data_IF_590389640384
#
_entry.id   IF_590389640384
#
_cell.length_a   1.000
_cell.length_b   1.000
_cell.length_c   1.000
_cell.angle_alpha   90.00
_cell.angle_beta   90.00
_cell.angle_gamma   90.00
#
_symmetry.space_group_name_H-M   'P 1'
#
loop_
_entity.id
_entity.type
_entity.pdbx_description
1 polymer ?
#
# COMPACT_ATOMS: atom_id res chain seq x y z
N UNK A 1 -6.21 12.58 -2.03
CA UNK A 1 -7.15 11.33 -1.22
C UNK A 1 -6.97 11.71 0.00
N UNK A 2 -7.42 11.23 0.99
CA UNK A 2 -7.09 11.79 2.67
C UNK A 2 -6.98 10.40 3.24
N UNK A 3 -5.83 10.37 3.92
CA UNK A 3 -6.01 9.14 4.60
C UNK A 3 -7.00 8.69 5.74
N UNK A 4 -7.48 9.53 6.07
CA UNK A 4 -8.69 9.40 7.08
C UNK A 4 -9.85 8.89 6.67
N UNK A 5 -9.82 8.58 5.01
CA UNK A 5 -11.36 8.85 4.64
C UNK A 5 -11.07 7.11 4.00
N UNK A 6 -12.52 6.53 4.80
CA UNK A 6 -13.16 5.29 4.96
C UNK A 6 -14.22 4.84 4.11
N UNK A 7 -13.98 3.82 3.19
CA UNK A 7 -15.78 3.71 2.37
C UNK A 7 -16.20 2.16 2.88
N UNK A 8 -16.88 2.39 3.13
CA UNK A 8 -18.21 1.22 3.79
C UNK A 8 -18.83 0.87 2.70
N UNK A 9 -18.23 -0.42 1.72
CA UNK A 9 -19.80 -0.89 1.18
C UNK A 9 -20.48 -1.81 1.82
N UNK A 10 -21.74 -1.75 1.23
CA UNK A 10 -22.52 -2.66 2.24
C UNK A 10 -23.53 -3.26 1.37
N UNK A 11 -23.60 -4.65 1.26
CA UNK A 11 -24.78 -5.25 1.64
C UNK A 11 -26.26 -5.16 1.39
N UNK A 12 -27.39 -5.20 0.80
CA UNK A 12 -28.34 -5.95 1.45
C UNK A 12 -28.62 -7.26 2.12
N UNK A 13 -29.40 -6.86 3.91
CA UNK A 13 -28.80 -8.18 4.86
C UNK A 13 -30.67 -8.81 4.41
N UNK A 14 -30.17 -9.95 4.33
CA UNK A 14 -31.41 -11.18 4.38
C UNK A 14 -31.80 -11.43 5.27
N UNK A 15 -32.19 -10.70 6.39
CA UNK A 15 -32.91 -11.00 7.73
C UNK A 15 -33.96 -10.82 7.69
N UNK A 16 -35.30 -11.47 8.48
CA UNK A 16 -36.52 -11.29 8.26
C UNK A 16 -37.60 -10.67 7.20
N UNK A 17 -36.88 -11.80 6.58
CA UNK A 17 -37.45 -12.23 5.02
C UNK A 17 -37.49 -10.92 3.85
N UNK A 18 -36.39 -9.78 3.99
CA UNK A 18 -36.64 -8.71 3.47
C UNK A 18 -35.09 -8.54 3.06
N UNK A 19 -34.91 -8.42 1.41
CA UNK A 19 -33.65 -8.53 1.46
C UNK A 19 -33.62 -6.86 0.51
N UNK A 20 -33.15 -5.84 1.77
CA UNK A 20 -33.19 -4.41 1.89
C UNK A 20 -31.27 -4.20 2.32
N UNK A 21 -31.30 -2.67 1.91
CA UNK A 21 -29.76 -1.93 2.61
C UNK A 21 -30.36 -1.76 3.81
N UNK A 22 -29.77 -2.17 4.89
CA UNK A 22 -29.68 -1.57 6.17
C UNK A 22 -28.74 -0.82 6.73
N UNK A 23 -28.43 0.37 6.64
CA UNK A 23 -27.04 1.15 6.90
C UNK A 23 -27.11 1.41 8.20
N UNK A 24 -28.22 1.04 9.31
CA UNK A 24 -28.33 1.13 10.74
C UNK A 24 -27.19 -0.13 11.49
N UNK A 25 -27.45 -1.06 10.63
CA UNK A 25 -26.13 -2.63 11.38
C UNK A 25 -24.85 -1.52 11.13
N UNK A 26 -24.26 -0.43 10.61
CA UNK A 26 -23.10 -0.27 10.29
C UNK A 26 -22.83 1.02 11.68
N UNK A 27 -23.94 1.61 11.81
CA UNK A 27 -23.66 2.74 13.16
C UNK A 27 -22.68 2.67 13.95
N UNK A 28 -23.08 1.61 14.63
CA UNK A 28 -21.55 1.15 15.97
C UNK A 28 -20.12 1.38 15.28
N UNK A 29 -20.06 0.82 13.71
CA UNK A 29 -18.84 0.90 13.28
C UNK A 29 -18.45 2.51 13.27
N UNK A 30 -19.57 3.05 12.46
CA UNK A 30 -18.73 4.86 11.56
C UNK A 30 -18.86 5.53 13.43
N UNK A 31 -19.69 5.25 14.27
CA UNK A 31 -20.14 5.95 15.41
C UNK A 31 -18.46 6.08 16.19
N UNK A 32 -18.12 4.76 16.10
CA UNK A 32 -16.66 4.76 16.69
C UNK A 32 -15.31 5.11 15.84
N UNK A 33 -15.72 5.14 14.27
CA UNK A 33 -14.25 5.22 14.04
C UNK A 33 -14.39 6.73 13.77
N UNK A 34 -15.81 7.36 13.42
CA UNK A 34 -15.76 8.69 13.61
C UNK A 34 -15.03 9.55 15.13
N UNK A 35 -15.13 8.88 16.49
CA UNK A 35 -15.07 9.42 17.43
C UNK A 35 -13.20 8.86 17.34
N UNK A 36 -12.97 8.23 16.67
CA UNK A 36 -11.22 8.11 16.36
C UNK A 36 -11.00 9.18 15.33
N UNK A 37 -11.55 10.06 14.89
CA UNK A 37 -11.55 10.77 13.70
C UNK A 37 -11.18 10.83 12.22
N UNK A 38 -11.81 9.50 12.02
CA UNK A 38 -11.90 8.85 10.73
C UNK A 38 -13.21 9.00 10.00
N UNK A 39 -13.07 10.04 8.63
CA UNK A 39 -14.36 10.01 7.90
C UNK A 39 -14.75 8.95 7.63
N UNK A 40 -16.25 8.23 7.77
CA UNK A 40 -16.91 7.25 6.93
C UNK A 40 -17.79 7.41 6.10
N UNK A 41 -17.96 6.85 4.85
CA UNK A 41 -19.13 6.51 3.75
C UNK A 41 -19.15 5.83 3.57
N UNK A 42 -20.79 5.66 4.20
CA UNK A 42 -21.93 4.29 3.73
C UNK A 42 -21.70 3.97 1.97
N UNK A 43 -21.55 2.97 1.35
CA UNK A 43 -21.92 3.01 -0.09
C UNK A 43 -22.40 1.74 0.00
N UNK A 44 -23.87 1.72 -0.47
CA UNK A 44 -24.81 0.22 -1.11
C UNK A 44 -24.56 -0.39 -2.32
N UNK A 45 -24.27 -1.43 -1.77
CA UNK A 45 -23.74 -2.85 -3.43
C UNK A 45 -25.10 -3.82 -3.26
N UNK A 46 -25.22 -4.16 -4.33
CA UNK A 46 -25.66 -5.28 -4.68
C UNK A 46 -25.79 -6.88 -4.00
N UNK A 47 -24.21 -7.31 -3.53
CA UNK A 47 -24.05 -8.17 -3.13
C UNK A 47 -24.85 -8.91 -1.35
N UNK A 48 -25.41 -9.52 -1.21
CA UNK A 48 -26.44 -9.84 -0.40
C UNK A 48 -25.44 -10.51 0.91
N UNK A 49 -26.06 -9.68 2.36
CA UNK A 49 -24.62 -9.88 2.88
C UNK A 49 -23.06 -9.44 3.26
N UNK A 50 -23.13 -8.75 2.17
CA UNK A 50 -21.82 -8.13 1.71
C UNK A 50 -21.03 -6.97 2.74
N UNK A 51 -19.91 -6.83 3.48
CA UNK A 51 -19.62 -6.07 4.29
C UNK A 51 -18.17 -5.53 3.98
N UNK A 52 -17.69 -4.53 2.81
CA UNK A 52 -15.81 -4.22 2.57
C UNK A 52 -15.67 -3.24 3.43
N UNK A 53 -14.31 -2.51 3.73
CA UNK A 53 -13.83 -1.53 4.19
C UNK A 53 -12.79 -1.03 3.37
N UNK A 54 -12.74 -0.08 2.19
CA UNK A 54 -11.74 0.24 1.66
C UNK A 54 -11.31 1.41 1.73
N UNK A 55 -9.70 2.06 1.85
CA UNK A 55 -8.89 3.04 2.56
C UNK A 55 -7.87 3.56 1.15
N UNK A 56 -8.11 4.21 1.07
CA UNK A 56 -7.02 4.96 -0.32
C UNK A 56 -7.23 3.94 -1.59
N UNK A 57 -8.19 3.13 -2.27
CA UNK A 57 -8.55 2.32 -3.05
C UNK A 57 -8.23 1.15 -2.61
N UNK A 58 -7.93 0.96 -1.41
CA UNK A 58 -8.01 -0.93 -1.28
C UNK A 58 -8.57 -1.79 -0.22
N UNK A 59 -8.82 -2.57 -0.99
CA UNK A 59 -9.78 -3.38 0.67
C UNK A 59 -9.17 -3.30 1.69
N UNK A 60 -8.92 -3.30 3.18
CA UNK A 60 -8.75 -3.49 3.94
C UNK A 60 -9.27 -4.73 5.21
N UNK A 61 -10.87 -4.47 5.00
CA UNK A 61 -11.33 -5.28 5.85
C UNK A 61 -12.20 -6.02 5.05
N UNK A 62 -12.74 -7.58 5.07
CA UNK A 62 -13.72 -8.07 4.64
C UNK A 62 -14.87 -8.98 5.51
N UNK A 63 -16.47 -8.75 5.81
CA UNK A 63 -16.55 -9.56 6.33
C UNK A 63 -18.59 -10.18 5.82
N UNK A 64 -18.82 -10.83 6.75
CA UNK A 64 -20.61 -11.15 6.61
C UNK A 64 -21.18 -10.44 7.20
N UNK A 65 -22.19 -9.48 6.48
CA UNK A 65 -22.85 -8.91 7.51
C UNK A 65 -23.79 -9.59 8.60
N UNK A 66 -24.35 -10.65 8.60
CA UNK A 66 -24.81 -11.50 9.52
C UNK A 66 -23.60 -11.69 10.84
N UNK A 67 -22.60 -11.62 10.82
CA UNK A 67 -21.67 -11.70 11.50
C UNK A 67 -21.42 -10.21 12.36
N UNK A 68 -21.65 -9.13 12.39
CA UNK A 68 -21.99 -8.16 13.25
C UNK A 68 -23.25 -8.08 13.68
N UNK A 69 -23.55 -7.50 15.47
CA UNK A 69 -24.62 -7.42 15.91
C UNK A 69 -25.19 -6.34 15.61
N UNK A 70 -26.50 -6.31 15.89
CA UNK A 70 -26.61 -5.07 15.87
C UNK A 70 -27.56 -4.59 17.35
N UNK A 71 -27.36 -3.39 17.25
CA UNK A 71 -27.36 -2.27 18.42
C UNK A 71 -26.41 -2.55 19.71
N UNK A 72 -25.08 -3.57 19.51
CA UNK A 72 -24.18 -3.89 20.10
C UNK A 72 -23.29 -2.33 20.08
N UNK A 73 -22.86 -2.52 21.40
CA UNK A 73 -21.34 -1.57 22.01
C UNK A 73 -20.38 -2.38 21.07
N UNK A 74 -19.64 -1.40 20.70
CA UNK A 74 -18.20 -2.00 19.72
C UNK A 74 -17.31 -2.57 20.24
N UNK A 75 -17.26 -2.34 21.81
CA UNK A 75 -16.41 -2.84 22.60
C UNK A 75 -16.71 -4.74 22.83
N UNK A 76 -18.20 -4.80 22.27
CA UNK A 76 -19.32 -6.13 22.67
C UNK A 76 -19.01 -7.09 21.54
N UNK A 77 -18.52 -6.39 20.32
CA UNK A 77 -18.77 -7.20 19.27
C UNK A 77 -17.54 -7.54 18.20
N UNK A 78 -16.82 -8.10 18.45
CA UNK A 78 -15.25 -8.90 18.15
C UNK A 78 -15.62 -8.77 16.69
N UNK A 79 -16.32 -8.68 15.77
CA UNK A 79 -16.36 -8.57 14.34
C UNK A 79 -15.90 -7.04 14.18
N UNK A 80 -16.69 -6.36 14.92
CA UNK A 80 -16.84 -4.58 14.75
C UNK A 80 -14.64 -4.39 15.24
N UNK A 81 -14.48 -4.92 16.28
CA UNK A 81 -13.64 -4.28 17.18
C UNK A 81 -12.45 -4.89 15.67
N UNK A 82 -12.33 -5.68 15.04
CA UNK A 82 -11.24 -6.23 14.19
C UNK A 82 -11.42 -5.84 13.22
N UNK A 83 -12.43 -5.20 12.45
CA UNK A 83 -12.37 -3.97 11.21
C UNK A 83 -11.91 -2.98 11.82
N UNK A 84 -12.48 -2.15 13.09
CA UNK A 84 -11.46 -1.25 13.68
C UNK A 84 -9.97 -1.46 13.42
N UNK A 85 -9.69 -2.57 14.41
CA UNK A 85 -8.13 -2.52 14.51
C UNK A 85 -7.51 -2.52 12.86
N UNK A 86 -8.37 -3.30 11.90
CA UNK A 86 -7.82 -3.32 10.63
C UNK A 86 -7.86 -1.94 9.86
N UNK A 87 -8.45 -0.88 10.45
CA UNK A 87 -8.66 0.11 9.42
C UNK A 87 -7.21 0.74 10.55
N UNK A 88 -7.34 0.85 11.67
CA UNK A 88 -6.30 1.47 12.42
C UNK A 88 -4.80 0.98 12.03
N UNK A 89 -4.42 -0.04 11.75
CA UNK A 89 -3.44 -1.04 11.69
C UNK A 89 -3.26 -0.23 10.13
N UNK A 90 -4.13 -0.83 9.14
CA UNK A 90 -3.30 0.16 7.79
C UNK A 90 -3.66 1.71 7.59
N UNK A 91 -3.90 2.19 8.76
CA UNK A 91 -3.84 3.68 8.53
C UNK A 91 -2.45 3.95 9.07
N UNK A 92 -2.05 3.33 9.89
CA UNK A 92 -0.11 3.23 9.96
C UNK A 92 0.39 2.59 8.87
N UNK A 93 0.06 1.85 8.03
CA UNK A 93 1.11 1.18 7.10
C UNK A 93 0.90 2.62 6.05
N UNK A 94 -0.70 2.83 5.52
CA UNK A 94 -0.39 4.22 4.56
C UNK A 94 0.19 5.32 5.09
N UNK A 95 0.02 5.85 6.31
CA UNK A 95 1.25 7.09 6.70
C UNK A 95 2.17 6.44 6.60
N UNK A 96 3.17 5.34 6.49
CA UNK A 96 4.31 5.01 6.17
C UNK A 96 4.33 5.14 4.78
N UNK A 97 3.80 4.46 3.97
CA UNK A 97 3.67 4.27 1.97
C UNK A 97 3.84 5.91 1.84
N UNK A 98 3.10 6.69 2.33
CA UNK A 98 3.12 8.08 1.98
C UNK A 98 4.51 8.91 2.14
N UNK A 99 4.95 8.65 3.66
CA UNK A 99 5.81 9.33 3.92
C UNK A 99 7.14 8.54 2.97
N UNK A 100 7.52 7.60 2.96
CA UNK A 100 8.32 7.12 1.66
C UNK A 100 8.35 7.61 0.24
N UNK A 101 6.52 7.46 -0.14
CA UNK A 101 6.58 8.15 -1.40
C UNK A 101 7.29 9.62 -1.53
N UNK A 102 6.79 10.09 -0.76
CA UNK A 102 7.01 12.13 -0.24
C UNK A 102 9.06 12.01 -0.38
N UNK A 103 9.19 10.92 0.44
CA UNK A 103 10.69 11.21 0.44
C UNK A 103 11.36 10.76 -0.79
N UNK A 104 10.73 10.10 -1.62
CA UNK A 104 11.37 9.51 -2.99
C UNK A 104 10.64 10.68 -4.04
N UNK A 105 9.84 11.17 -4.02
CA UNK A 105 9.71 12.63 -4.50
C UNK A 105 10.56 13.72 -4.50
N UNK A 106 10.47 13.71 -3.27
CA UNK A 106 11.45 15.01 -2.90
C UNK A 106 13.56 14.76 -3.36
N UNK A 107 13.63 13.29 -3.27
CA UNK A 107 14.96 12.75 -3.43
C UNK A 107 15.26 13.23 -5.28
N UNK A 108 13.46 12.50 -5.82
CA UNK A 108 13.48 12.79 -7.39
C UNK A 108 14.23 14.31 -7.87
N UNK A 109 12.90 15.29 -7.22
CA UNK A 109 12.99 16.67 -7.46
C UNK A 109 14.15 17.22 -7.12
N UNK A 110 15.17 16.54 -5.99
CA UNK A 110 16.77 17.25 -5.63
C UNK A 110 17.45 16.70 -6.13
N UNK A 111 17.94 15.28 -6.48
CA UNK A 111 19.01 14.95 -7.42
C UNK A 111 19.04 14.50 -8.65
N UNK A 112 17.95 14.66 -9.50
CA UNK A 112 17.94 14.14 -10.56
C UNK A 112 16.91 15.49 -11.33
N UNK A 113 16.38 16.06 -10.47
CA UNK A 113 16.09 17.66 -11.82
C UNK A 113 17.13 18.67 -11.49
N UNK A 114 18.45 18.29 -12.20
CA UNK A 114 19.28 19.56 -12.59
C UNK A 114 18.28 20.63 -12.86
N UNK A 115 18.60 21.42 -12.45
CA UNK A 115 18.18 23.21 -13.13
C UNK A 115 19.86 22.95 -14.32
N UNK A 116 19.31 23.87 -15.52
CA UNK A 116 20.43 25.10 -16.14
C UNK A 116 21.62 25.19 -15.42
N UNK A 117 21.38 25.84 -14.04
CA UNK A 117 22.50 26.44 -13.51
C UNK A 117 23.03 25.35 -12.20
N UNK A 118 22.18 23.90 -12.14
CA UNK A 118 22.65 23.08 -11.45
C UNK A 118 24.42 22.63 -11.45
N UNK A 119 25.14 22.45 -10.50
CA UNK A 119 26.57 21.90 -10.84
C UNK A 119 26.19 20.48 -11.82
N UNK A 120 27.02 20.55 -12.52
CA UNK A 120 27.29 19.15 -13.74
C UNK A 120 28.11 18.43 -13.09
N UNK A 121 27.71 16.98 -12.89
CA UNK A 121 28.51 16.10 -12.06
C UNK A 121 29.07 15.45 -13.16
N UNK A 122 30.56 16.19 -13.64
CA UNK A 122 31.67 15.66 -14.13
C UNK A 122 32.35 14.41 -13.60
N UNK A 123 31.53 13.52 -14.49
CA UNK A 123 32.44 12.04 -14.27
C UNK A 123 33.51 11.97 -14.65
N UNK A 124 34.48 11.17 -13.95
CA UNK A 124 35.62 10.86 -14.27
C UNK A 124 35.92 10.65 -16.33
N UNK A 125 35.28 9.93 -17.25
CA UNK A 125 34.99 9.92 -18.07
C UNK A 125 35.04 11.07 -19.23
N UNK A 126 34.65 12.22 -18.76
CA UNK A 126 34.01 13.35 -19.66
C UNK A 126 35.08 14.34 -19.68
N UNK A 127 36.00 14.47 -18.38
CA UNK A 127 37.04 14.47 -18.23
C UNK A 127 38.29 14.34 -19.60
N UNK A 128 38.35 14.97 -20.28
CA UNK A 128 39.56 14.56 -21.52
C UNK A 128 40.63 15.53 -20.42
N UNK A 129 41.30 14.25 -19.60
CA UNK A 129 42.10 14.60 -19.20
C UNK A 129 42.85 14.79 -20.40
N UNK A 130 43.94 15.83 -20.74
CA UNK A 130 44.74 15.50 -21.33
C UNK A 130 45.50 14.21 -21.38
N UNK A 131 45.82 13.63 -22.02
CA UNK A 131 46.29 11.71 -22.03
C UNK A 131 48.07 12.48 -21.68
N UNK A 132 48.49 12.28 -20.28
CA UNK A 132 49.74 12.66 -20.36
C UNK A 132 49.59 11.01 -20.28
N UNK A 133 50.72 11.31 -22.06
CA UNK A 133 51.56 10.03 -22.26
C UNK A 133 52.55 9.78 -21.18
N UNK A 134 52.27 9.49 -20.47
CA UNK A 134 53.48 9.02 -19.65
C UNK A 134 53.56 7.73 -20.35
N UNK A 135 54.84 7.33 -21.04
CA UNK A 135 55.35 6.34 -21.29
C UNK A 135 55.40 5.08 -20.70
N UNK A 136 53.79 4.31 -20.83
CA UNK A 136 53.86 2.84 -19.80
C UNK A 136 54.81 2.13 -19.98
N UNK A 137 55.43 2.35 -20.91
CA UNK A 137 56.81 1.00 -20.89
C UNK A 137 57.55 1.19 -19.97
N UNK A 138 57.35 1.80 -19.34
CA UNK A 138 58.57 1.90 -18.01
C UNK A 138 58.28 1.50 -16.10
N UNK A 139 56.73 1.64 -16.05
CA UNK A 139 55.59 1.51 -14.96
C UNK A 139 55.88 0.02 -14.74
N UNK A 140 57.34 -0.79 -14.46
CA UNK A 140 57.29 -2.34 -13.84
C UNK A 140 56.32 -1.85 -12.95
N UNK A 141 55.03 -2.49 -12.67
CA UNK A 141 53.55 -1.98 -11.54
C UNK A 141 54.57 -2.85 -10.28
N UNK A 142 55.84 -2.42 -9.41
CA UNK A 142 55.85 -3.23 -8.22
C UNK A 142 55.04 -2.79 -7.39
N UNK A 143 54.10 -3.63 -6.64
CA UNK A 143 52.33 -3.76 -6.31
C UNK A 143 53.15 -2.72 -4.49
N UNK A 144 54.10 -2.09 -4.64
CA UNK A 144 53.94 -0.85 -3.27
C UNK A 144 53.18 0.33 -3.48
N UNK A 145 51.87 0.25 -2.89
CA UNK A 145 51.28 1.71 -2.43
C UNK A 145 51.76 2.88 -3.06
N UNK A 146 51.57 3.31 -4.27
CA UNK A 146 52.43 4.38 -4.75
C UNK A 146 52.82 5.47 -3.73
N UNK A 147 53.68 5.95 -3.75
CA UNK A 147 54.01 7.06 -2.34
C UNK A 147 53.12 8.34 -3.13
N UNK A 148 53.12 8.45 -4.35
CA UNK A 148 52.03 9.84 -5.06
C UNK A 148 50.65 10.17 -4.00
N UNK A 149 50.81 11.04 -3.92
CA UNK A 149 49.79 12.05 -3.26
C UNK A 149 48.43 11.50 -3.85
N UNK A 150 48.73 12.46 -5.12
CA UNK A 150 47.54 12.01 -6.61
C UNK A 150 46.71 10.97 -6.45
N UNK A 151 47.64 9.60 -6.98
CA UNK A 151 46.99 8.58 -7.00
C UNK A 151 46.33 7.84 -5.73
N UNK A 152 46.72 8.30 -4.42
CA UNK A 152 46.12 7.85 -2.85
C UNK A 152 44.87 8.75 -2.86
N UNK A 153 44.81 9.80 -3.21
CA UNK A 153 43.74 10.44 -3.06
C UNK A 153 42.57 10.24 -4.42
N UNK A 154 43.03 9.85 -5.29
CA UNK A 154 42.00 9.51 -6.32
C UNK A 154 41.52 7.72 -5.76
N UNK A 155 41.88 6.95 -5.23
CA UNK A 155 41.78 5.76 -5.12
C UNK A 155 41.28 5.91 -3.74
N UNK A 156 41.06 6.81 -3.02
CA UNK A 156 40.36 7.58 -1.93
C UNK A 156 39.03 7.88 -1.95
N UNK A 157 38.82 8.67 -3.31
CA UNK A 157 37.75 9.41 -3.28
C UNK A 157 36.75 8.35 -4.31
N UNK A 158 37.46 7.18 -4.90
CA UNK A 158 36.74 5.88 -5.70
C UNK A 158 36.47 5.22 -4.70
N UNK A 159 36.99 4.82 -3.69
CA UNK A 159 37.08 4.08 -2.26
C UNK A 159 35.64 4.95 -1.92
N UNK A 160 35.31 6.06 -1.09
CA UNK A 160 34.44 6.95 -0.61
C UNK A 160 33.11 6.95 -1.46
N UNK A 161 33.21 7.50 -2.29
CA UNK A 161 31.79 6.96 -3.36
C UNK A 161 31.53 5.76 -3.84
N UNK A 162 32.28 4.66 -3.70
CA UNK A 162 31.73 3.05 -3.84
C UNK A 162 31.16 2.61 -2.48
N UNK A 163 31.28 3.42 -1.16
CA UNK A 163 31.35 3.11 -0.39
C UNK A 163 29.65 3.88 -0.11
N UNK A 164 29.37 5.24 -0.57
CA UNK A 164 28.17 5.81 -0.99
C UNK A 164 27.17 5.06 -1.75
N UNK A 165 27.70 4.67 -2.60
CA UNK A 165 26.80 3.54 -3.73
C UNK A 165 26.34 2.47 -2.97
N UNK A 166 27.41 1.91 -2.56
CA UNK A 166 26.62 0.51 -2.03
C UNK A 166 25.62 0.90 -0.72
N UNK A 167 26.06 1.95 -0.23
CA UNK A 167 24.86 2.25 0.99
C UNK A 167 23.83 2.59 0.50
N UNK A 168 23.66 3.42 -0.41
CA UNK A 168 22.55 3.91 -1.00
C UNK A 168 21.83 2.32 -1.89
N UNK A 169 22.67 1.24 -2.61
CA UNK A 169 21.91 0.51 -3.22
C UNK A 169 21.44 -0.59 -1.87
N UNK A 170 22.09 -0.67 -0.76
CA UNK A 170 21.55 -1.41 0.14
C UNK A 170 20.12 -0.92 1.10
N UNK A 171 20.20 0.24 0.85
CA UNK A 171 18.65 1.06 1.11
C UNK A 171 17.96 0.82 0.29
N UNK A 172 18.10 0.97 -1.20
CA UNK A 172 17.15 0.83 -2.05
C UNK A 172 16.67 -0.62 -2.01
N UNK A 173 17.77 -1.56 -1.58
CA UNK A 173 17.62 -3.53 -1.43
C UNK A 173 16.46 -3.30 -0.27
N UNK A 174 16.97 -3.10 0.66
CA UNK A 174 16.26 -2.86 2.20
C UNK A 174 14.56 -2.21 1.53
N UNK A 175 14.21 -1.44 1.21
CA UNK A 175 13.51 -1.00 1.30
C UNK A 175 12.44 -1.52 -0.07
N UNK A 176 12.93 -2.30 -1.15
CA UNK A 176 12.53 -3.55 -1.72
C UNK A 176 11.95 -4.45 -1.19
N UNK A 177 12.78 -4.99 -0.24
CA UNK A 177 12.68 -5.87 0.66
C UNK A 177 11.69 -5.62 1.64
N UNK A 178 11.35 -4.73 2.11
CA UNK A 178 10.12 -3.79 2.99
C UNK A 178 9.19 -3.78 1.96
N UNK A 179 8.85 -3.17 0.77
CA UNK A 179 7.82 -3.27 -0.03
C UNK A 179 6.87 -4.89 -0.29
N UNK A 180 8.60 -5.59 -0.35
CA UNK A 180 8.15 -6.98 -0.70
C UNK A 180 6.99 -7.80 0.70
N UNK A 181 7.80 -7.14 1.85
CA UNK A 181 7.21 -8.14 2.79
C UNK A 181 5.79 -7.28 3.33
N UNK A 182 5.84 -5.75 3.22
CA UNK A 182 4.83 -5.36 3.33
C UNK A 182 3.31 -5.54 2.60
N UNK A 183 3.48 -5.83 1.10
CA UNK A 183 2.59 -6.26 0.24
C UNK A 183 2.31 -7.59 0.21
N UNK A 184 3.56 -8.58 0.12
CA UNK A 184 3.34 -10.06 -0.04
C UNK A 184 3.33 -10.48 1.28
N UNK A 185 1.97 -11.03 1.51
CA UNK A 185 1.46 -11.71 2.40
C UNK A 185 2.38 -12.75 3.14
N UNK A 186 2.30 -12.58 4.84
CA UNK A 186 3.18 -13.70 5.29
C UNK A 186 2.66 -14.89 5.06
N UNK A 187 3.10 -16.13 5.17
CA UNK A 187 2.43 -17.36 5.70
C UNK A 187 1.15 -17.92 5.87
N UNK A 188 1.44 -17.02 7.57
CA UNK A 188 0.33 -17.16 8.47
C UNK A 188 -1.19 -16.45 8.41
N UNK A 189 -0.48 -15.10 7.17
CA UNK A 189 -1.91 -14.29 6.87
C UNK A 189 -3.39 -15.24 6.82
N UNK A 190 -4.34 -15.06 7.10
CA UNK A 190 -5.57 -15.66 6.85
C UNK A 190 -5.49 -15.69 5.24
N UNK A 191 -5.77 -16.71 4.50
CA UNK A 191 -6.55 -17.18 3.20
C UNK A 191 -7.78 -16.12 2.57
N UNK A 192 -7.00 -15.18 1.67
CA UNK A 192 -8.30 -14.42 1.06
C UNK A 192 -9.12 -15.13 0.23
N UNK A 193 -10.14 -15.52 0.84
CA UNK A 193 -10.92 -16.10 -0.04
C UNK A 193 -11.46 -15.08 -0.94
N UNK A 194 -10.94 -15.44 -2.56
CA UNK A 194 -11.77 -14.52 -3.38
C UNK A 194 -13.24 -15.27 -3.81
N UNK A 195 -13.94 -14.35 -3.93
CA UNK A 195 -15.02 -14.54 -4.26
C UNK A 195 -15.30 -15.86 -5.39
N UNK A 196 -13.98 -16.01 -6.23
CA UNK A 196 -14.26 -17.63 -6.85
C UNK A 196 -13.77 -18.72 -6.15
N UNK A 197 -13.52 -18.91 -4.42
CA UNK A 197 -13.02 -19.72 -4.09
C UNK A 197 -14.39 -19.97 -3.27
N UNK A 198 -15.22 -19.36 -3.05
CA UNK A 198 -16.26 -19.17 -2.52
C UNK A 198 -16.99 -20.06 -3.17
N UNK A 199 -17.14 -21.34 -3.77
CA UNK A 199 -18.60 -22.33 -4.04
C UNK A 199 -19.31 -22.90 -2.88
N UNK A 200 -19.63 -21.25 -2.67
CA UNK A 200 -21.23 -21.66 -1.83
C UNK A 200 -22.05 -22.16 -3.44
N UNK A 201 -22.51 -23.56 -3.38
CA UNK A 201 -23.40 -23.44 -4.45
C UNK A 201 -24.45 -22.14 -3.91
N UNK A 202 -24.69 -21.73 -5.19
CA UNK A 202 -26.38 -20.93 -4.91
C UNK A 202 -26.63 -22.10 -4.91
N UNK A 203 -27.33 -22.33 -3.74
CA UNK A 203 -28.61 -23.07 -3.15
C UNK A 203 -29.39 -21.85 -4.01
N UNK A 204 -30.06 -22.07 -5.20
CA UNK A 204 -31.43 -21.87 -5.65
C UNK A 204 -32.07 -22.58 -4.40
N UNK A 205 -32.69 -21.50 -4.07
CA UNK A 205 -34.30 -21.51 -2.95
C UNK A 205 -34.89 -21.59 -4.03
N UNK A 206 -34.98 -23.30 -3.55
CA UNK A 206 -36.17 -23.60 -4.52
C UNK A 206 -37.58 -22.96 -3.95
N UNK A 207 -38.12 -22.14 -3.45
CA UNK A 207 -38.87 -21.46 -2.53
C UNK A 207 -38.95 -19.46 -3.10
N UNK A 208 -37.65 -19.44 -3.99
CA UNK A 208 -37.67 -17.93 -4.72
C UNK A 208 -38.03 -17.66 -5.82
N UNK A 209 -38.06 -18.30 -6.55
CA UNK A 209 -38.64 -18.43 -7.77
C UNK A 209 -39.38 -16.98 -8.31
N UNK A 210 -40.23 -16.11 -7.28
CA UNK A 210 -40.92 -15.04 -7.27
C UNK A 210 -40.15 -13.84 -6.54
N UNK A 211 -39.14 -14.14 -5.29
CA UNK A 211 -38.35 -13.11 -5.05
C UNK A 211 -37.55 -12.54 -5.85
N UNK A 212 -36.44 -13.41 -6.85
CA UNK A 212 -36.03 -12.74 -7.59
C UNK A 212 -36.15 -12.33 -9.42
N UNK A 213 -36.91 -12.11 -9.22
CA UNK A 213 -38.17 -11.96 -10.04
C UNK A 213 -38.18 -10.19 -10.60
N UNK A 214 -38.52 -9.67 -9.03
CA UNK A 214 -39.51 -8.57 -8.67
C UNK A 214 -37.80 -7.43 -9.01
N UNK A 215 -36.62 -7.96 -8.02
CA UNK A 215 -35.54 -7.14 -8.53
C UNK A 215 -35.40 -6.77 -9.33
N UNK A 216 -35.42 -7.46 -10.60
CA UNK A 216 -34.63 -7.04 -11.79
C UNK A 216 -35.81 -6.04 -12.55
N UNK A 217 -37.02 -5.69 -12.34
CA UNK A 217 -38.54 -5.61 -12.97
C UNK A 217 -38.72 -4.39 -12.49
N UNK A 218 -37.99 -3.42 -11.68
CA UNK A 218 -38.61 -1.72 -11.04
C UNK A 218 -37.33 -1.26 -11.91
N UNK A 219 -37.97 -0.38 -12.96
CA UNK A 219 -37.35 0.61 -13.77
C UNK A 219 -36.93 1.43 -12.52
N UNK A 220 -35.75 1.65 -12.82
CA UNK A 220 -35.37 3.13 -12.06
C UNK A 220 -36.10 4.47 -12.40
N UNK A 221 -37.12 4.92 -11.68
CA UNK A 221 -37.52 6.28 -12.63
C UNK A 221 -36.23 7.56 -11.86
N UNK A 222 -36.08 8.28 -13.37
CA UNK A 222 -34.98 9.34 -12.80
C UNK A 222 -35.53 10.47 -11.74
#
# INVERSE_FOLDING_TARGET
MSLLYVKAYYGPCNTFDSCKHKPHLLTGLRDRLQKIGFRIDLVPVPFVNYCMLEMCGHEVFRCNLRNLKFNMIPERDPTCMRAIDAVLSSSVKFRRARAILWFWTALDHQMFRRSEYAPKDYFASDIDVPVFRCNLKHMKFNTRPSRDKTCRNAIEAVMQSAVKFRRARAILWFWTALDHQMFRRSEYAPKDYFASDIDVPMTTCTDCEFCCKKILSEPVHP
#
